data_IF_806471276585
#
_entry.id   IF_806471276585
#
_cell.length_a   1.000
_cell.length_b   1.000
_cell.length_c   1.000
_cell.angle_alpha   90.00
_cell.angle_beta   90.00
_cell.angle_gamma   90.00
#
_symmetry.space_group_name_H-M   'P 1'
#
loop_
_entity.id
_entity.type
_entity.pdbx_description
1 polymer ?
#
# COMPACT_ATOMS: atom_id res chain seq x y z
N UNK A 1 6.07 1.14 27.00
CA UNK A 1 6.59 2.43 26.56
C UNK A 1 5.31 2.28 25.77
N UNK A 2 4.35 3.69 25.54
CA UNK A 2 3.93 4.49 25.11
C UNK A 2 4.52 5.46 23.96
N UNK A 3 4.40 4.47 22.36
CA UNK A 3 4.56 5.52 21.06
C UNK A 3 3.87 4.86 19.91
N UNK A 4 4.08 5.63 18.89
CA UNK A 4 3.04 5.03 18.06
C UNK A 4 3.92 5.83 16.43
N UNK A 5 4.37 4.80 15.59
CA UNK A 5 5.18 5.14 14.57
C UNK A 5 4.05 5.18 13.31
N UNK A 6 3.59 6.36 12.30
CA UNK A 6 2.82 6.42 11.52
C UNK A 6 3.55 6.98 10.09
N UNK A 7 4.30 6.05 9.28
CA UNK A 7 4.72 6.22 8.13
C UNK A 7 4.19 6.66 7.29
N UNK A 8 4.80 7.59 6.05
CA UNK A 8 4.02 7.93 4.98
C UNK A 8 4.49 7.02 3.37
N UNK A 9 3.33 5.81 3.03
CA UNK A 9 3.99 5.28 2.40
C UNK A 9 2.92 5.83 0.71
N UNK A 10 2.82 5.43 0.11
CA UNK A 10 1.64 5.62 -1.21
C UNK A 10 1.76 4.64 -2.28
N UNK A 11 0.33 4.78 -2.67
CA UNK A 11 -0.17 3.47 -3.87
C UNK A 11 0.63 3.22 -5.02
N UNK A 12 1.78 4.92 -4.78
CA UNK A 12 2.55 4.22 -6.49
C UNK A 12 3.17 3.01 -6.24
N UNK A 13 3.46 2.49 -4.82
CA UNK A 13 4.08 0.88 -4.29
C UNK A 13 3.31 0.29 -5.36
N UNK A 14 1.83 -0.02 -4.47
CA UNK A 14 0.76 -1.23 -5.23
C UNK A 14 0.84 -1.15 -6.83
N UNK A 15 0.64 0.25 -7.31
CA UNK A 15 0.37 -0.17 -9.11
C UNK A 15 1.82 -0.12 -9.59
N UNK A 16 2.92 0.02 -8.96
CA UNK A 16 4.41 -0.22 -9.88
C UNK A 16 4.54 1.00 -10.65
N UNK A 17 3.98 2.43 -10.62
CA UNK A 17 3.84 3.63 -11.51
C UNK A 17 5.21 3.44 -12.10
N UNK A 18 5.12 3.43 -13.58
CA UNK A 18 6.03 3.34 -14.27
C UNK A 18 6.95 4.26 -14.87
N UNK A 19 6.23 5.69 -14.40
CA UNK A 19 6.92 7.21 -14.25
C UNK A 19 7.48 7.10 -13.26
N UNK A 20 7.31 6.70 -11.83
CA UNK A 20 7.85 7.09 -10.89
C UNK A 20 8.87 5.41 -10.21
N UNK A 21 9.57 4.66 -10.87
CA UNK A 21 10.15 3.98 -10.64
C UNK A 21 10.89 3.83 -8.86
N UNK A 22 11.26 4.57 -8.52
CA UNK A 22 12.53 5.15 -7.73
C UNK A 22 11.28 5.74 -6.69
N UNK A 23 10.34 6.09 -6.63
CA UNK A 23 9.54 6.55 -5.89
C UNK A 23 8.71 5.91 -5.23
N UNK A 24 7.76 4.69 -6.29
CA UNK A 24 7.52 3.37 -5.77
C UNK A 24 8.32 2.37 -5.03
N UNK A 25 9.90 2.19 -5.38
CA UNK A 25 10.59 1.27 -4.52
C UNK A 25 10.70 1.77 -3.67
N UNK A 26 10.53 3.64 -3.01
CA UNK A 26 11.22 3.94 -1.54
C UNK A 26 9.61 3.70 -0.68
N UNK A 27 8.50 3.90 -1.65
CA UNK A 27 7.19 3.65 -0.55
C UNK A 27 6.90 2.26 -0.27
N UNK A 28 7.41 1.07 -1.36
CA UNK A 28 7.69 -0.14 -0.85
C UNK A 28 8.51 -0.23 0.20
N UNK A 29 9.39 0.61 0.49
CA UNK A 29 10.46 -0.02 1.55
C UNK A 29 10.02 0.88 2.75
N UNK A 30 9.44 1.87 2.89
CA UNK A 30 8.71 2.35 3.88
C UNK A 30 7.43 1.58 4.56
N UNK A 31 6.61 0.36 3.19
CA UNK A 31 5.99 -0.53 4.07
C UNK A 31 7.14 -1.67 5.13
N UNK A 32 7.64 -2.06 4.15
CA UNK A 32 8.28 -3.46 4.67
C UNK A 32 9.11 -2.84 6.00
N UNK A 33 9.61 -1.60 6.05
CA UNK A 33 10.38 -1.20 7.10
C UNK A 33 9.15 -0.63 8.44
N UNK A 34 7.86 -0.43 7.98
CA UNK A 34 6.93 -0.66 8.95
C UNK A 34 6.29 -1.70 9.85
N UNK A 35 6.56 -2.90 8.61
CA UNK A 35 6.32 -4.55 9.33
C UNK A 35 7.18 -5.04 10.34
N UNK A 36 8.62 -4.22 10.04
CA UNK A 36 9.58 -4.97 10.55
C UNK A 36 8.98 -4.40 11.90
N UNK A 37 9.04 -2.63 11.65
CA UNK A 37 9.27 -1.78 12.94
C UNK A 37 7.74 -2.95 14.15
N UNK A 38 6.84 -2.90 13.57
CA UNK A 38 5.24 -3.07 14.06
C UNK A 38 5.97 -4.71 14.52
N UNK A 39 6.20 -5.69 14.13
CA UNK A 39 7.20 -6.94 14.53
C UNK A 39 7.66 -7.23 15.83
N UNK A 40 8.44 -6.47 15.57
CA UNK A 40 9.81 -5.64 16.69
C UNK A 40 9.61 -5.03 17.88
N UNK A 41 8.87 -4.36 17.50
CA UNK A 41 8.94 -3.43 18.73
C UNK A 41 7.16 -3.57 19.67
N UNK A 42 5.86 -4.13 19.06
CA UNK A 42 5.14 -4.75 20.03
C UNK A 42 5.33 -5.11 21.43
N UNK A 43 6.15 -6.15 21.30
CA UNK A 43 6.42 -6.32 22.89
C UNK A 43 6.69 -5.34 24.12
N UNK A 44 7.11 -4.14 23.41
CA UNK A 44 7.81 -3.07 24.49
C UNK A 44 6.51 -1.74 24.29
N UNK A 45 4.96 -2.43 23.92
CA UNK A 45 4.46 -1.49 23.69
C UNK A 45 4.10 -0.37 22.47
N UNK A 46 5.20 -0.45 21.34
CA UNK A 46 5.01 0.40 20.48
C UNK A 46 4.80 0.00 19.32
N UNK A 47 2.93 0.66 18.75
CA UNK A 47 2.58 0.21 17.25
C UNK A 47 3.17 1.02 16.10
N UNK A 48 3.58 0.19 15.07
CA UNK A 48 3.85 0.88 13.63
C UNK A 48 2.60 0.79 12.80
N UNK A 49 2.29 1.75 11.88
CA UNK A 49 1.05 1.40 10.65
C UNK A 49 2.08 2.40 9.78
N UNK A 50 1.40 2.28 8.50
CA UNK A 50 1.64 3.35 7.01
C UNK A 50 0.15 3.52 6.88
N UNK A 51 0.56 4.96 6.08
CA UNK A 51 -0.98 5.72 5.24
C UNK A 51 -0.73 5.50 3.77
N UNK A 52 -1.27 5.64 3.51
CA UNK A 52 -1.10 6.16 1.61
C UNK A 52 -1.98 7.41 1.61
N UNK A 53 -1.45 8.70 1.81
CA UNK A 53 -2.68 9.82 1.85
C UNK A 53 -2.96 9.83 0.26
N UNK A 54 -4.05 10.87 0.15
CA UNK A 54 -4.15 11.41 -1.60
C UNK A 54 -4.44 12.67 -0.92
N UNK A 55 -3.54 14.02 -1.30
CA UNK A 55 -3.99 15.16 -0.79
C UNK A 55 -3.62 16.37 -2.06
N UNK A 56 -3.90 17.36 -2.03
CA UNK A 56 -3.92 18.27 -2.70
C UNK A 56 -2.99 19.44 -1.78
N UNK A 57 -1.74 19.58 -2.42
CA UNK A 57 -0.68 20.38 -1.86
C UNK A 57 0.07 20.72 -2.98
N UNK A 58 1.35 21.55 -2.67
CA UNK A 58 1.95 22.40 -3.19
C UNK A 58 2.80 21.23 -4.36
N UNK A 59 3.66 20.09 -3.53
CA UNK A 59 3.52 18.80 -4.08
C UNK A 59 3.52 18.44 -5.16
N UNK A 60 1.74 17.92 -5.72
CA UNK A 60 1.26 17.39 -6.57
C UNK A 60 0.42 18.61 -7.40
N UNK A 61 0.93 19.80 -6.92
CA UNK A 61 0.49 21.00 -8.23
C UNK A 61 0.85 20.95 -9.48
N UNK A 62 0.92 20.28 -10.25
CA UNK A 62 1.27 19.80 -11.47
C UNK A 62 0.28 19.78 -12.78
N UNK A 63 0.74 20.40 -14.05
CA UNK A 63 -0.61 20.45 -14.88
C UNK A 63 -1.29 19.45 -14.77
N UNK A 64 -0.75 18.11 -15.38
CA UNK A 64 -0.88 16.38 -14.99
C UNK A 64 -2.15 15.90 -14.09
N UNK A 65 -1.59 16.66 -13.11
CA UNK A 65 -2.65 16.43 -11.59
C UNK A 65 -3.81 16.92 -11.23
N UNK A 66 -3.41 18.83 -11.67
CA UNK A 66 -4.04 19.82 -11.70
C UNK A 66 -5.62 19.46 -11.76
N UNK A 67 -6.08 18.56 -12.58
CA UNK A 67 -7.37 18.54 -13.07
C UNK A 67 -8.14 17.40 -12.20
N UNK A 68 -7.12 15.95 -11.86
CA UNK A 68 -7.44 15.35 -10.87
C UNK A 68 -7.83 15.61 -9.42
N UNK A 69 -6.66 16.57 -8.87
CA UNK A 69 -7.05 16.95 -7.64
C UNK A 69 -7.76 18.59 -7.45
N UNK A 70 -8.90 18.95 -8.33
CA UNK A 70 -8.84 20.55 -8.50
C UNK A 70 -9.89 20.79 -7.61
N UNK A 71 -9.70 21.84 -7.05
CA UNK A 71 -10.60 22.52 -5.44
C UNK A 71 -11.95 22.63 -6.04
N UNK A 72 -12.82 22.17 -5.40
CA UNK A 72 -14.41 22.85 -5.73
C UNK A 72 -14.71 24.09 -5.68
N UNK A 73 -15.74 24.63 -5.71
CA UNK A 73 -16.18 26.10 -5.49
C UNK A 73 -17.34 25.87 -4.49
N UNK A 74 -18.04 25.07 -4.31
CA UNK A 74 -18.49 24.95 -3.03
C UNK A 74 -18.69 23.30 -2.96
N UNK A 75 -19.09 22.96 -1.57
CA UNK A 75 -19.40 22.01 -0.81
C UNK A 75 -18.16 21.13 -0.20
N UNK A 76 -17.78 20.02 0.18
CA UNK A 76 -16.85 19.39 0.46
C UNK A 76 -15.37 18.69 -0.63
N UNK A 77 -14.39 19.53 -0.17
CA UNK A 77 -13.53 19.14 -0.74
C UNK A 77 -12.57 17.97 -0.24
N UNK A 78 -12.94 16.66 -1.15
CA UNK A 78 -12.31 15.64 -1.28
C UNK A 78 -10.95 15.26 -1.09
N UNK A 79 -9.92 16.40 -1.60
CA UNK A 79 -8.67 16.42 -1.63
C UNK A 79 -7.76 17.41 -0.57
N UNK A 80 -8.97 17.89 0.52
CA UNK A 80 -8.04 18.54 1.33
C UNK A 80 -7.36 17.96 2.22
N UNK A 81 -6.34 18.47 2.25
CA UNK A 81 -5.10 17.53 2.98
C UNK A 81 -5.21 17.54 4.70
N UNK A 82 -6.06 17.98 5.06
CA UNK A 82 -7.31 17.94 6.61
C UNK A 82 -7.45 16.50 6.32
N UNK A 83 -8.17 15.96 5.08
CA UNK A 83 -9.09 15.21 5.25
C UNK A 83 -8.07 13.64 6.11
N UNK A 84 -6.74 13.66 5.54
CA UNK A 84 -6.22 12.87 6.08
C UNK A 84 -5.33 13.18 7.73
N UNK A 85 -5.69 13.81 8.47
CA UNK A 85 -5.40 14.10 9.43
C UNK A 85 -5.96 13.49 10.61
N UNK A 86 -7.36 13.42 10.54
CA UNK A 86 -8.16 12.60 11.92
C UNK A 86 -7.50 10.92 11.79
N UNK A 87 -6.92 10.09 10.48
CA UNK A 87 -6.18 8.84 10.60
C UNK A 87 -4.99 9.12 11.22
N UNK A 88 -4.44 10.11 10.91
CA UNK A 88 -2.75 9.85 11.71
C UNK A 88 -3.44 9.74 13.43
N UNK A 89 -3.74 11.42 13.28
CA UNK A 89 -4.27 11.35 15.00
C UNK A 89 -4.82 10.03 15.89
N UNK A 90 -5.81 9.36 15.20
CA UNK A 90 -6.50 8.30 15.71
C UNK A 90 -5.44 7.01 16.11
N UNK A 91 -4.75 7.10 14.82
CA UNK A 91 -3.16 6.17 14.85
C UNK A 91 -2.55 6.32 16.24
N UNK A 92 -2.17 7.88 16.40
CA UNK A 92 -1.40 8.29 17.41
C UNK A 92 -2.22 8.36 18.54
N UNK A 93 -3.09 7.97 19.13
CA UNK A 93 -4.01 7.83 20.29
C UNK A 93 -4.20 6.36 20.72
N UNK A 94 -4.88 6.59 22.04
CA UNK A 94 -4.73 5.08 23.09
C UNK A 94 -5.76 4.60 22.20
N UNK A 95 -7.09 4.99 21.46
CA UNK A 95 -7.86 4.35 20.80
C UNK A 95 -7.53 2.94 20.10
N UNK A 96 -6.43 3.30 19.20
CA UNK A 96 -5.96 2.96 18.33
C UNK A 96 -4.66 1.49 18.75
N UNK A 97 -4.91 1.19 19.94
CA UNK A 97 -4.15 0.12 20.86
C UNK A 97 -3.90 -1.22 20.11
N UNK A 98 -4.94 -1.91 19.13
CA UNK A 98 -5.42 -3.10 18.43
C UNK A 98 -4.77 -2.63 16.86
N UNK A 99 -4.20 -1.77 16.58
CA UNK A 99 -3.73 -1.37 15.10
C UNK A 99 -2.60 -1.35 14.85
N UNK A 100 -1.67 -2.43 14.85
CA UNK A 100 -0.42 -2.19 14.40
C UNK A 100 -0.05 -3.23 13.17
N UNK A 101 0.87 -3.09 12.47
CA UNK A 101 1.41 -3.48 11.18
C UNK A 101 -0.09 -3.24 9.91
N UNK A 102 -0.47 -2.56 9.80
CA UNK A 102 -1.27 -1.85 8.79
C UNK A 102 -0.65 -1.20 8.16
N UNK A 103 -1.51 -1.26 6.99
CA UNK A 103 -1.33 -0.06 5.68
C UNK A 103 -2.24 0.22 4.98
N UNK A 104 -2.79 1.27 5.14
CA UNK A 104 -3.97 2.26 5.11
C UNK A 104 -4.24 3.90 3.53
N UNK A 105 -5.26 3.32 3.03
CA UNK A 105 -5.26 4.39 1.73
C UNK A 105 -5.84 5.32 2.65
N UNK A 106 -5.64 6.92 2.86
CA UNK A 106 -6.76 7.84 3.46
C UNK A 106 -6.73 9.12 2.24
N UNK A 107 -8.13 9.18 1.95
CA UNK A 107 -8.64 10.64 1.84
C UNK A 107 -9.77 11.08 1.33
N UNK A 108 -10.25 12.14 1.68
CA UNK A 108 -11.87 12.42 2.10
C UNK A 108 -12.40 11.89 2.59
N UNK A 109 -13.50 11.13 2.47
CA UNK A 109 -14.34 10.34 3.41
C UNK A 109 -14.31 9.19 3.90
N UNK A 110 -13.02 8.58 3.44
CA UNK A 110 -12.60 6.87 3.07
C UNK A 110 -11.57 6.84 3.77
N UNK A 111 -11.47 5.37 4.45
CA UNK A 111 -10.44 5.26 4.67
C UNK A 111 -10.29 3.26 3.95
N UNK A 112 -9.22 2.95 3.60
CA UNK A 112 -9.12 1.54 3.14
C UNK A 112 -7.99 0.97 3.24
N UNK A 113 -8.34 -0.24 4.09
CA UNK A 113 -7.22 -1.02 4.60
C UNK A 113 -6.42 -1.99 3.15
N UNK A 114 -5.37 -1.35 3.20
CA UNK A 114 -4.59 -2.99 2.02
C UNK A 114 -4.32 -3.84 2.50
N UNK A 115 -4.54 -4.98 2.03
CA UNK A 115 -4.06 -6.52 2.05
C UNK A 115 -2.91 -6.46 2.39
N UNK A 116 -1.87 -7.27 2.80
CA UNK A 116 -0.66 -8.06 2.37
C UNK A 116 -0.97 -8.75 1.45
N UNK A 117 0.29 -9.27 0.40
CA UNK A 117 0.59 -9.94 -0.31
C UNK A 117 0.00 -11.57 0.54
N UNK A 118 -0.37 -12.31 0.14
CA UNK A 118 -1.05 -13.39 0.31
C UNK A 118 -0.04 -14.85 -1.08
N UNK A 119 0.36 -15.58 -0.06
CA UNK A 119 0.80 -17.04 -1.05
C UNK A 119 -0.79 -16.81 -1.59
N UNK A 120 -0.62 -17.52 -2.91
CA UNK A 120 -1.54 -17.74 -3.70
C UNK A 120 -1.22 -19.23 -4.24
N UNK A 121 -0.78 -20.03 -4.93
CA UNK A 121 -0.85 -21.47 -5.52
C UNK A 121 0.94 -21.82 -5.23
N UNK A 122 1.21 -22.59 -4.85
CA UNK A 122 2.31 -23.67 -4.32
C UNK A 122 2.36 -24.72 -5.44
N UNK A 123 3.35 -24.63 -6.36
CA UNK A 123 3.81 -26.11 -7.24
C UNK A 123 4.95 -26.82 -6.06
N UNK A 124 4.87 -28.05 -6.77
CA UNK A 124 5.09 -29.20 -5.93
C UNK A 124 6.00 -30.42 -6.52
N UNK A 125 7.47 -30.86 -7.00
CA UNK A 125 8.22 -31.60 -8.15
C UNK A 125 8.43 -33.12 -7.24
N UNK A 126 8.58 -34.04 -7.73
CA UNK A 126 9.04 -35.26 -6.93
C UNK A 126 10.35 -35.22 -7.06
N UNK A 127 10.92 -34.70 -8.01
CA UNK A 127 12.63 -34.52 -8.26
C UNK A 127 12.73 -33.28 -8.91
N UNK A 128 14.04 -33.09 -8.32
CA UNK A 128 14.87 -31.63 -8.98
C UNK A 128 13.88 -30.68 -9.68
N UNK A 129 13.44 -29.44 -9.74
CA UNK A 129 13.01 -28.87 -11.24
C UNK A 129 14.05 -28.80 -12.28
N UNK A 130 13.46 -29.32 -13.64
CA UNK A 130 14.42 -28.77 -14.95
C UNK A 130 13.26 -28.07 -15.39
N UNK A 131 13.95 -27.45 -16.62
CA UNK A 131 12.90 -26.40 -17.21
C UNK A 131 11.93 -26.93 -17.92
N UNK A 132 11.91 -28.24 -18.14
CA UNK A 132 10.74 -28.48 -18.87
C UNK A 132 9.80 -28.87 -18.26
N UNK A 133 10.09 -29.10 -16.54
CA UNK A 133 9.34 -29.69 -16.17
C UNK A 133 8.19 -28.48 -15.13
N UNK A 134 9.20 -27.36 -15.18
CA UNK A 134 8.76 -25.76 -15.50
C UNK A 134 7.39 -25.82 -16.18
N UNK A 135 7.83 -25.92 -17.54
CA UNK A 135 7.07 -25.59 -18.53
C UNK A 135 5.76 -26.54 -18.30
N UNK A 136 5.89 -28.14 -18.20
CA UNK A 136 4.64 -28.62 -18.28
C UNK A 136 3.86 -28.15 -16.91
N UNK A 137 4.48 -27.93 -15.65
CA UNK A 137 3.66 -27.67 -14.45
C UNK A 137 2.84 -25.93 -14.61
N UNK A 138 3.78 -25.30 -14.77
CA UNK A 138 3.65 -23.62 -14.82
C UNK A 138 2.97 -23.37 -15.93
N UNK A 139 3.36 -24.02 -17.02
CA UNK A 139 3.23 -23.63 -18.53
C UNK A 139 0.92 -22.91 -18.66
N UNK A 140 0.25 -24.57 -18.18
CA UNK A 140 -0.85 -24.21 -18.13
C UNK A 140 -1.72 -23.59 -16.78
N UNK A 141 -1.17 -22.88 -16.03
CA UNK A 141 -1.12 -21.94 -14.85
C UNK A 141 -0.85 -20.50 -15.98
N UNK A 142 -0.27 -20.42 -16.34
CA UNK A 142 -0.03 -18.92 -16.90
C UNK A 142 -0.73 -18.81 -17.82
N UNK A 143 -1.06 -19.90 -19.29
CA UNK A 143 -2.12 -20.02 -20.66
C UNK A 143 -3.23 -19.05 -20.10
N UNK A 144 -3.87 -19.45 -19.18
CA UNK A 144 -5.11 -18.43 -18.85
C UNK A 144 -4.92 -16.92 -18.33
N UNK A 145 -3.58 -16.80 -17.85
CA UNK A 145 -3.27 -15.15 -17.55
C UNK A 145 -2.52 -14.01 -17.86
N UNK A 146 -2.58 -13.15 -17.97
CA UNK A 146 -1.67 -12.05 -18.93
C UNK A 146 -0.90 -11.82 -18.37
N UNK A 147 0.57 -11.78 -18.80
CA UNK A 147 1.43 -11.06 -18.16
C UNK A 147 0.75 -9.95 -17.29
N UNK A 148 1.30 -9.29 -16.11
CA UNK A 148 1.09 -8.55 -15.22
C UNK A 148 1.58 -7.20 -15.81
N UNK A 149 0.18 -6.66 -15.49
CA UNK A 149 0.29 -5.01 -17.19
C UNK A 149 -0.06 -3.37 -15.75
N UNK A 150 -0.18 -4.45 -14.29
CA UNK A 150 -0.32 -3.80 -12.89
C UNK A 150 -0.05 -4.38 -11.60
N UNK A 151 0.45 -3.63 -11.17
CA UNK A 151 0.88 -3.83 -9.76
C UNK A 151 0.10 -4.38 -9.13
N UNK A 152 0.79 -4.65 -7.43
CA UNK A 152 -0.47 -5.68 -6.55
C UNK A 152 -1.66 -5.43 -6.35
N UNK A 153 -2.48 -4.39 -7.30
CA UNK A 153 -3.79 -4.39 -7.32
C UNK A 153 -4.58 -5.37 -8.35
N UNK A 154 -5.15 -6.16 -8.19
CA UNK A 154 -5.98 -6.69 -8.86
C UNK A 154 -6.75 -7.40 -7.88
N UNK A 155 -8.34 -6.65 -7.89
CA UNK A 155 -9.07 -7.95 -7.36
C UNK A 155 -9.36 -9.11 -8.39
N UNK A 156 -9.58 -9.99 -8.34
CA UNK A 156 -9.51 -11.48 -9.26
C UNK A 156 -10.84 -11.06 -10.07
N UNK A 157 -11.09 -10.74 -11.04
CA UNK A 157 -12.18 -10.60 -11.62
C UNK A 157 -12.94 -11.70 -11.74
#
# INVERSE_FOLDING_TARGET
VYARIINTSSEAFIFGSPGQPNYAAAKAGIVAMTMAAAQSLQKYGVLANAIMPRARTRMNDTPQLAAMFAKPESGFDTYAPENCAPLVAYLASPKAERVSGYVMIVYGKQVTIVERPRVDTKFENDDAWTVDALDEKLGPYFAERQPVMDGFTVPPM
#
